data_IF_879748459039
#
_entry.id   IF_879748459039
#
_cell.length_a   1.000
_cell.length_b   1.000
_cell.length_c   1.000
_cell.angle_alpha   90.00
_cell.angle_beta   90.00
_cell.angle_gamma   90.00
#
_symmetry.space_group_name_H-M   'P 1'
#
loop_
_entity.id
_entity.type
_entity.pdbx_description
1 polymer ?
#
# COMPACT_ATOMS: atom_id res chain seq x y z
N UNK A 1 -18.88 -2.56 -17.42
CA UNK A 1 -18.80 -1.30 -16.53
C UNK A 1 -17.66 -0.76 -17.42
N UNK A 2 -18.15 0.51 -17.76
CA UNK A 2 -16.84 1.28 -17.72
C UNK A 2 -16.31 1.51 -17.25
N UNK A 3 -14.62 0.81 -16.52
CA UNK A 3 -13.64 1.82 -15.59
C UNK A 3 -13.34 3.38 -16.17
N UNK A 4 -13.80 4.51 -15.33
CA UNK A 4 -12.94 5.49 -16.11
C UNK A 4 -11.76 5.51 -15.32
N UNK A 5 -11.14 4.98 -16.46
CA UNK A 5 -9.34 4.09 -16.08
C UNK A 5 -8.51 5.71 -16.57
N UNK A 6 -7.40 6.42 -15.58
CA UNK A 6 -6.46 6.93 -16.21
C UNK A 6 -5.33 6.43 -16.17
N UNK A 7 -5.04 6.40 -17.98
CA UNK A 7 -3.65 6.44 -18.03
C UNK A 7 -2.25 7.52 -17.74
N UNK A 8 -1.73 6.62 -17.49
CA UNK A 8 -0.20 7.38 -17.42
C UNK A 8 0.17 7.60 -18.79
N UNK A 9 0.41 8.93 -19.27
CA UNK A 9 0.93 9.48 -21.14
C UNK A 9 2.35 10.16 -20.65
N UNK A 10 3.24 10.65 -19.53
CA UNK A 10 4.03 10.93 -19.34
C UNK A 10 5.24 9.89 -19.42
N UNK A 11 6.32 10.31 -20.46
CA UNK A 11 6.82 9.28 -20.59
C UNK A 11 8.03 9.29 -19.46
N UNK A 12 8.56 10.17 -19.02
CA UNK A 12 9.72 11.03 -17.96
C UNK A 12 9.31 10.31 -16.46
N UNK A 13 7.89 10.28 -16.41
CA UNK A 13 7.41 9.56 -15.16
C UNK A 13 7.60 8.52 -15.07
N UNK A 14 7.09 7.44 -16.12
CA UNK A 14 7.35 6.06 -16.57
C UNK A 14 9.08 5.82 -16.33
N UNK A 15 9.45 6.46 -17.07
CA UNK A 15 11.12 6.19 -17.25
C UNK A 15 11.58 6.51 -15.97
N UNK A 16 11.69 7.12 -15.12
CA UNK A 16 11.89 7.36 -13.48
C UNK A 16 11.37 6.29 -12.48
N UNK A 17 10.28 5.72 -13.12
CA UNK A 17 9.83 4.38 -12.19
C UNK A 17 10.89 3.27 -12.08
N UNK A 18 11.22 3.04 -13.85
CA UNK A 18 12.11 2.03 -13.55
C UNK A 18 13.60 2.41 -13.16
N UNK A 19 13.97 3.63 -13.20
CA UNK A 19 15.06 3.68 -12.60
C UNK A 19 14.94 3.86 -11.01
N UNK A 20 13.64 4.07 -10.55
CA UNK A 20 13.59 3.53 -8.79
C UNK A 20 13.39 2.61 -8.16
N UNK A 21 13.32 1.48 -9.95
CA UNK A 21 13.50 -0.06 -8.99
C UNK A 21 14.66 -1.05 -9.43
N UNK A 22 15.61 -0.25 -9.73
CA UNK A 22 16.64 -0.59 -10.55
C UNK A 22 17.08 -2.26 -10.59
N UNK A 23 16.41 -2.08 -11.93
CA UNK A 23 15.78 -3.41 -12.87
C UNK A 23 16.87 -3.86 -12.90
N UNK A 24 17.15 -5.43 -12.91
CA UNK A 24 18.22 -6.00 -13.98
C UNK A 24 17.16 -7.25 -15.12
N UNK A 25 17.81 -7.89 -15.24
CA UNK A 25 17.33 -9.15 -17.15
C UNK A 25 16.83 -10.04 -15.75
N UNK A 26 17.84 -10.08 -14.45
CA UNK A 26 17.12 -11.58 -13.47
C UNK A 26 15.65 -11.20 -12.91
N UNK A 27 14.97 -9.58 -12.80
CA UNK A 27 14.06 -9.55 -12.18
C UNK A 27 12.86 -10.14 -13.23
N UNK A 28 11.60 -10.45 -12.38
CA UNK A 28 10.36 -10.84 -12.51
C UNK A 28 9.40 -9.69 -11.79
N UNK A 29 8.83 -8.62 -12.85
CA UNK A 29 8.18 -7.80 -12.43
C UNK A 29 6.31 -7.58 -12.74
N UNK A 30 5.77 -8.05 -10.91
CA UNK A 30 4.30 -7.60 -11.42
C UNK A 30 3.94 -5.93 -12.10
N UNK A 31 2.86 -6.03 -12.87
CA UNK A 31 2.37 -4.81 -13.06
C UNK A 31 0.99 -5.49 -12.68
N UNK A 32 0.21 -4.38 -12.36
CA UNK A 32 -1.25 -4.58 -11.93
C UNK A 32 -2.00 -3.54 -12.51
N UNK A 33 -2.89 -3.44 -12.96
CA UNK A 33 -3.68 -2.36 -14.09
C UNK A 33 -2.62 -2.29 -15.01
N UNK A 34 -2.25 -2.93 -16.14
CA UNK A 34 -1.13 -2.83 -17.43
C UNK A 34 -2.18 -1.93 -18.13
N UNK A 35 -3.07 -2.06 -18.41
CA UNK A 35 -4.00 -1.08 -18.96
C UNK A 35 -3.45 -1.29 -20.67
N UNK A 36 -3.16 0.32 -20.97
CA UNK A 36 -2.87 0.07 -22.55
C UNK A 36 -1.45 -0.47 -23.05
N UNK A 37 -0.69 -1.14 -21.61
CA UNK A 37 0.38 -1.40 -22.40
C UNK A 37 1.90 -0.06 -21.81
N UNK A 38 1.46 0.94 -21.53
CA UNK A 38 2.22 2.36 -21.55
C UNK A 38 3.87 1.71 -20.82
N UNK A 39 3.69 1.15 -19.37
CA UNK A 39 4.33 1.20 -18.84
C UNK A 39 5.06 -0.14 -18.87
N UNK A 40 4.30 -1.12 -18.99
CA UNK A 40 4.42 -2.96 -19.21
C UNK A 40 5.82 -2.89 -20.36
N UNK A 41 5.47 -1.91 -21.74
CA UNK A 41 6.80 -2.06 -22.71
C UNK A 41 7.74 -1.58 -22.48
N UNK A 42 8.22 -0.62 -21.50
CA UNK A 42 9.03 -0.09 -20.91
C UNK A 42 9.39 -0.98 -19.50
N UNK A 43 9.24 -1.57 -18.79
CA UNK A 43 9.58 -2.30 -17.71
C UNK A 43 10.04 -4.00 -18.52
N UNK A 44 9.33 -4.25 -20.00
CA UNK A 44 9.87 -5.63 -20.65
C UNK A 44 11.04 -5.50 -21.50
N UNK A 45 11.42 -4.06 -21.42
CA UNK A 45 12.74 -3.80 -21.91
C UNK A 45 13.93 -4.07 -21.43
N UNK A 46 13.80 -4.19 -20.01
CA UNK A 46 15.13 -4.85 -18.99
C UNK A 46 14.97 -5.64 -17.80
N UNK A 47 13.47 -6.76 -17.95
CA UNK A 47 12.90 -7.86 -16.95
C UNK A 47 11.52 -8.35 -17.44
N UNK A 48 11.73 -9.41 -16.98
CA UNK A 48 10.57 -9.97 -17.45
C UNK A 48 9.10 -9.07 -16.51
N UNK A 49 7.81 -8.84 -17.20
CA UNK A 49 7.02 -8.66 -16.54
C UNK A 49 5.75 -9.60 -16.73
N UNK A 50 4.91 -9.81 -15.46
CA UNK A 50 3.59 -10.65 -15.44
C UNK A 50 2.54 -9.66 -14.94
N UNK A 51 2.04 -9.30 -15.98
CA UNK A 51 1.06 -8.37 -16.35
C UNK A 51 -0.79 -8.51 -15.77
N UNK A 52 -1.02 -8.02 -14.53
CA UNK A 52 -2.33 -8.54 -14.57
C UNK A 52 -3.42 -7.45 -15.06
N UNK A 53 -4.25 -7.88 -16.14
CA UNK A 53 -5.13 -7.12 -16.87
C UNK A 53 -6.65 -7.77 -16.18
N UNK A 54 -7.37 -7.08 -15.89
CA UNK A 54 -9.08 -7.15 -16.33
C UNK A 54 -9.82 -7.30 -17.27
N UNK A 55 -9.21 -5.81 -18.00
CA UNK A 55 -9.84 -5.26 -19.33
C UNK A 55 -10.13 -6.17 -20.66
N UNK A 56 -10.56 -6.98 -20.93
CA UNK A 56 -10.18 -8.00 -22.36
C UNK A 56 -9.89 -6.96 -23.52
N UNK A 57 -9.83 -5.74 -23.93
CA UNK A 57 -9.44 -4.84 -24.84
C UNK A 57 -8.26 -4.59 -24.88
N UNK A 58 -7.43 -4.73 -23.71
CA UNK A 58 -6.04 -4.81 -23.58
C UNK A 58 -5.41 -5.83 -23.96
N UNK A 59 -5.82 -7.14 -23.12
CA UNK A 59 -5.08 -8.07 -23.53
C UNK A 59 -4.28 -8.75 -24.70
N UNK A 60 -5.37 -8.89 -25.82
CA UNK A 60 -4.44 -8.97 -27.01
C UNK A 60 -3.23 -7.97 -27.25
N UNK A 61 -3.38 -6.98 -26.80
CA UNK A 61 -2.30 -6.18 -27.06
C UNK A 61 -1.25 -6.27 -26.33
N UNK A 62 -1.26 -6.28 -25.04
CA UNK A 62 -0.28 -6.98 -23.79
C UNK A 62 0.42 -8.49 -23.95
N UNK A 63 -0.22 -9.61 -24.90
CA UNK A 63 0.35 -10.31 -25.21
C UNK A 63 1.36 -10.27 -26.39
N UNK A 64 1.04 -9.28 -26.95
CA UNK A 64 1.90 -8.90 -28.57
C UNK A 64 3.29 -8.79 -27.94
N UNK A 65 3.38 -7.92 -26.54
CA UNK A 65 4.67 -7.27 -26.19
C UNK A 65 6.03 -8.62 -25.55
N UNK A 66 6.83 -8.78 -26.05
CA UNK A 66 8.09 -9.45 -26.19
C UNK A 66 8.50 -9.02 -24.29
N UNK A 67 8.59 -10.32 -23.53
CA UNK A 67 8.96 -10.99 -22.66
C UNK A 67 7.81 -10.06 -21.38
N UNK A 68 6.37 -10.43 -21.79
CA UNK A 68 5.10 -10.14 -20.90
C UNK A 68 4.49 -11.28 -20.82
N UNK A 69 4.12 -11.95 -19.74
CA UNK A 69 2.98 -13.10 -19.53
C UNK A 69 2.00 -12.28 -19.10
N UNK A 70 0.64 -12.54 -19.30
CA UNK A 70 -0.43 -11.49 -19.39
C UNK A 70 -1.29 -13.05 -18.29
N UNK A 71 -1.67 -12.39 -17.16
CA UNK A 71 -2.94 -12.75 -16.29
C UNK A 71 -4.15 -12.08 -16.54
N UNK A 72 -4.93 -13.01 -16.88
CA UNK A 72 -6.18 -12.11 -17.26
C UNK A 72 -7.53 -12.49 -15.98
N UNK A 73 -7.49 -10.70 -15.00
CA UNK A 73 -8.45 -11.32 -14.34
C UNK A 73 -8.59 -9.69 -13.26
N UNK A 74 -9.27 -9.79 -12.17
CA UNK A 74 -9.13 -9.15 -11.29
C UNK A 74 -7.73 -9.33 -10.45
N UNK A 75 -6.91 -8.21 -9.93
CA UNK A 75 -6.30 -8.29 -9.17
C UNK A 75 -6.03 -8.56 -7.56
N UNK A 76 -7.55 -8.40 -7.06
CA UNK A 76 -7.77 -8.83 -6.09
C UNK A 76 -8.15 -10.27 -5.81
N UNK A 77 -8.60 -11.00 -6.80
CA UNK A 77 -9.06 -12.42 -6.68
C UNK A 77 -7.85 -13.50 -7.31
N UNK A 78 -6.83 -12.97 -8.28
CA UNK A 78 -5.80 -13.63 -8.60
C UNK A 78 -5.08 -13.78 -7.35
N UNK A 79 -4.87 -15.40 -7.53
CA UNK A 79 -3.92 -15.70 -6.12
C UNK A 79 -2.22 -15.32 -6.56
N UNK A 80 -1.99 -14.46 -5.76
CA UNK A 80 -0.58 -14.07 -5.99
C UNK A 80 0.64 -15.08 -5.62
N UNK A 81 0.40 -16.05 -4.83
CA UNK A 81 0.80 -17.33 -4.70
C UNK A 81 1.69 -17.73 -5.81
N UNK A 82 0.99 -18.12 -6.79
CA UNK A 82 0.91 -18.64 -7.94
C UNK A 82 1.85 -17.93 -8.72
N UNK A 83 2.06 -16.68 -8.45
CA UNK A 83 2.90 -15.73 -9.34
C UNK A 83 4.42 -15.68 -9.31
N UNK A 84 5.23 -16.22 -9.85
CA UNK A 84 7.04 -15.38 -10.12
C UNK A 84 7.03 -14.57 -10.21
N UNK A 85 7.26 -13.51 -9.16
CA UNK A 85 8.05 -12.00 -9.47
C UNK A 85 8.60 -11.68 -8.34
N UNK A 86 10.02 -11.01 -8.26
CA UNK A 86 10.36 -10.29 -6.80
C UNK A 86 10.74 -8.77 -7.22
N UNK A 87 9.91 -8.24 -8.04
CA UNK A 87 10.26 -6.66 -8.06
C UNK A 87 8.09 -6.39 -8.18
N UNK A 88 7.64 -5.35 -8.02
CA UNK A 88 6.71 -4.79 -8.19
C UNK A 88 6.28 -3.57 -9.13
N UNK A 89 6.40 -2.78 -10.34
CA UNK A 89 5.71 -1.70 -10.50
C UNK A 89 4.28 -1.66 -11.17
N UNK A 90 3.94 -0.14 -10.82
CA UNK A 90 2.35 -0.33 -11.25
C UNK A 90 1.86 1.10 -10.81
N UNK A 91 0.80 1.42 -11.77
CA UNK A 91 0.00 2.50 -11.67
C UNK A 91 -1.25 2.23 -10.76
N UNK A 92 -1.26 2.15 -10.07
CA UNK A 92 -2.29 1.49 -8.92
C UNK A 92 -3.87 1.88 -9.31
N UNK A 93 -4.69 1.14 -9.73
CA UNK A 93 -6.08 1.93 -9.91
C UNK A 93 -6.54 2.07 -8.32
N UNK A 94 -7.11 3.51 -8.13
CA UNK A 94 -7.30 3.73 -7.27
C UNK A 94 -8.32 3.59 -6.12
N UNK A 95 -9.40 3.39 -6.77
CA UNK A 95 -10.07 2.32 -6.21
C UNK A 95 -10.19 1.11 -5.07
N UNK A 96 -9.07 0.46 -5.66
CA UNK A 96 -8.17 -0.77 -4.84
C UNK A 96 -7.08 -0.62 -4.13
N UNK A 97 -6.82 0.94 -3.97
CA UNK A 97 -5.25 0.95 -3.67
C UNK A 97 -5.50 0.48 -2.28
N UNK A 98 -5.94 0.48 -1.74
CA UNK A 98 -5.77 0.14 0.08
C UNK A 98 -6.16 -1.42 -0.08
N UNK A 99 -6.88 -2.37 -0.42
CA UNK A 99 -7.24 -3.62 -0.27
C UNK A 99 -5.78 -4.47 -1.24
N UNK A 100 -5.43 -3.97 -2.45
CA UNK A 100 -4.63 -4.42 -3.12
C UNK A 100 -2.83 -4.26 -2.09
N UNK A 101 -2.31 -3.00 -2.05
CA UNK A 101 -1.46 -2.74 -1.04
C UNK A 101 -1.72 -3.55 0.18
N UNK A 102 -2.49 -4.05 0.47
CA UNK A 102 -2.54 -5.01 1.81
C UNK A 102 -2.08 -6.47 1.29
N UNK A 103 -2.73 -6.86 0.32
CA UNK A 103 -2.86 -7.69 -0.52
C UNK A 103 -1.36 -8.17 -0.92
N UNK A 104 -0.45 -7.05 -1.62
CA UNK A 104 1.07 -7.37 -2.01
C UNK A 104 2.02 -7.74 -0.93
N UNK A 105 1.41 -6.69 0.39
CA UNK A 105 2.34 -7.05 1.92
C UNK A 105 2.12 -8.59 2.53
N UNK A 106 1.04 -9.66 2.01
CA UNK A 106 1.12 -10.59 2.29
C UNK A 106 1.92 -11.71 1.33
N UNK A 107 2.69 -11.11 0.79
CA UNK A 107 4.34 -11.61 -0.35
C UNK A 107 4.78 -10.97 0.11
N UNK A 108 6.35 -11.82 -0.10
CA UNK A 108 7.56 -11.23 -0.18
C UNK A 108 7.90 -10.90 -1.42
N UNK A 109 8.80 -9.46 -1.47
CA UNK A 109 9.44 -8.85 -3.03
C UNK A 109 10.36 -7.99 -2.37
N UNK A 110 11.55 -7.62 -3.44
CA UNK A 110 12.17 -6.75 -2.76
C UNK A 110 11.79 -5.44 -3.12
N UNK A 111 11.42 -4.94 -3.56
CA UNK A 111 10.95 -3.52 -3.91
C UNK A 111 9.51 -3.50 -4.59
N UNK A 112 9.28 -2.84 -4.17
CA UNK A 112 7.67 -2.16 -5.18
C UNK A 112 7.46 -0.75 -5.36
N UNK A 113 7.42 -0.31 -6.50
CA UNK A 113 7.32 1.22 -7.38
C UNK A 113 6.23 1.21 -7.45
N UNK A 114 5.25 2.22 -6.47
CA UNK A 114 3.82 1.75 -7.04
C UNK A 114 3.33 3.25 -6.85
N UNK A 115 2.80 3.73 -7.66
CA UNK A 115 1.84 5.48 -7.96
C UNK A 115 0.28 4.88 -7.38
N UNK A 116 0.18 6.09 -6.39
CA UNK A 116 -0.94 6.24 -5.88
C UNK A 116 -1.72 7.53 -5.85
N UNK A 117 -2.98 7.60 -5.54
CA UNK A 117 -3.30 9.08 -5.06
C UNK A 117 -2.82 9.76 -4.22
N UNK A 118 -2.50 11.31 -4.58
CA UNK A 118 -1.05 11.83 -3.43
C UNK A 118 -1.66 11.56 -1.70
N UNK A 119 -2.76 12.13 -1.37
CA UNK A 119 -3.66 11.84 -0.27
C UNK A 119 -3.39 10.28 0.62
N UNK A 120 -3.51 9.39 -0.38
CA UNK A 120 -3.34 8.05 -0.31
C UNK A 120 -2.08 7.91 0.12
N UNK A 121 -1.25 8.02 -0.62
CA UNK A 121 0.59 8.34 -0.62
C UNK A 121 1.02 8.76 0.58
N UNK A 122 0.48 10.34 0.87
CA UNK A 122 0.80 10.65 2.25
C UNK A 122 0.35 10.37 3.72
N UNK A 123 -0.62 9.85 3.64
CA UNK A 123 -1.37 8.83 4.53
C UNK A 123 -0.75 7.49 5.07
N UNK A 124 -0.13 6.83 3.95
CA UNK A 124 1.05 5.70 4.18
C UNK A 124 2.55 6.09 4.87
N UNK A 125 2.90 7.59 4.59
CA UNK A 125 4.09 7.25 5.73
C UNK A 125 4.17 8.76 6.42
N UNK A 126 3.02 9.15 6.65
CA UNK A 126 2.82 10.17 7.79
C UNK A 126 3.27 9.53 8.92
N UNK A 127 3.76 10.89 9.20
CA UNK A 127 4.74 10.94 11.09
C UNK A 127 3.35 11.06 12.03
N UNK A 128 3.56 10.85 13.55
CA UNK A 128 2.34 11.01 14.39
C UNK A 128 2.34 12.58 14.20
N UNK A 129 1.61 12.70 15.18
CA UNK A 129 0.78 14.25 15.22
C UNK A 129 0.49 15.06 14.46
N UNK A 130 0.47 14.40 13.23
CA UNK A 130 0.10 14.98 11.47
C UNK A 130 -1.67 14.64 11.15
N UNK A 131 -2.37 14.91 10.27
CA UNK A 131 -3.69 15.01 9.75
C UNK A 131 -3.82 13.91 9.39
N UNK A 132 -2.59 13.72 8.47
CA UNK A 132 -2.44 12.27 7.33
C UNK A 132 -2.44 11.23 8.14
N UNK A 133 -1.89 11.01 9.69
CA UNK A 133 -1.80 9.90 10.35
C UNK A 133 -2.73 9.65 10.66
N UNK A 134 -3.33 7.69 10.33
CA UNK A 134 -4.01 7.22 10.28
C UNK A 134 -3.81 5.74 10.32
N UNK A 135 -4.59 5.05 10.76
CA UNK A 135 -4.77 3.40 10.60
C UNK A 135 -3.88 2.92 9.32
N UNK A 136 -4.01 3.36 8.20
CA UNK A 136 -3.06 3.40 7.12
C UNK A 136 -2.02 2.86 6.97
N UNK A 137 -1.19 4.22 8.15
CA UNK A 137 -0.17 4.51 8.23
C UNK A 137 0.52 3.42 8.82
N UNK A 138 -0.16 2.70 9.99
CA UNK A 138 0.51 2.21 11.48
C UNK A 138 0.54 0.58 10.61
N UNK A 139 -0.72 0.18 10.04
CA UNK A 139 -0.74 -0.86 9.12
C UNK A 139 0.02 -0.93 8.16
N UNK A 140 0.56 0.02 7.40
CA UNK A 140 1.65 -0.16 5.93
C UNK A 140 3.25 -0.60 7.19
N UNK A 141 3.46 0.62 7.87
CA UNK A 141 4.96 0.78 9.02
C UNK A 141 4.99 -0.69 9.54
N UNK A 142 4.20 -0.91 9.87
CA UNK A 142 4.03 -2.94 10.53
C UNK A 142 4.44 -3.74 9.61
N UNK A 143 4.12 -4.00 8.23
CA UNK A 143 4.48 -4.95 7.34
C UNK A 143 5.75 -4.39 6.17
N UNK A 144 5.71 -3.04 6.18
CA UNK A 144 6.85 -2.37 5.07
C UNK A 144 7.53 -0.69 5.44
N UNK A 145 8.27 -1.25 4.89
CA UNK A 145 9.20 0.33 4.24
C UNK A 145 8.49 1.34 3.28
N UNK A 146 7.81 2.38 3.31
CA UNK A 146 7.73 3.23 2.53
C UNK A 146 7.71 4.44 2.25
N UNK A 147 8.60 5.08 1.47
CA UNK A 147 8.65 6.27 1.25
C UNK A 147 7.73 6.68 -0.18
N UNK A 148 7.71 8.28 -0.13
CA UNK A 148 7.64 8.96 -1.01
C UNK A 148 8.64 8.98 -2.06
N UNK A 149 8.72 8.92 -3.30
CA UNK A 149 9.70 9.63 -4.22
C UNK A 149 9.36 10.72 -4.87
N UNK A 150 8.28 10.73 -5.38
CA UNK A 150 8.10 11.48 -6.09
C UNK A 150 6.69 12.20 -6.35
N UNK A 151 6.27 13.19 -6.29
CA UNK A 151 5.05 14.18 -6.45
C UNK A 151 4.53 13.91 -8.24
N UNK A 152 3.63 13.38 -9.06
CA UNK A 152 3.15 13.24 -10.34
C UNK A 152 1.80 14.12 -10.34
N UNK A 153 2.14 15.44 -11.02
CA UNK A 153 0.68 16.34 -11.44
C UNK A 153 0.25 15.17 -12.36
N UNK A 154 -1.37 15.89 -11.87
CA UNK A 154 -2.90 15.03 -12.27
C UNK A 154 -2.77 15.51 -14.07
N UNK A 155 -1.93 16.28 -14.89
CA UNK A 155 -1.72 16.75 -16.24
C UNK A 155 -0.86 15.65 -16.86
N UNK A 156 -0.06 14.45 -16.08
CA UNK A 156 0.88 13.72 -16.48
C UNK A 156 -0.18 12.61 -17.02
N UNK A 157 -1.81 12.13 -16.89
CA UNK A 157 -2.68 11.48 -17.03
C UNK A 157 -3.70 12.03 -18.18
N UNK A 158 -4.43 10.55 -19.00
CA UNK A 158 -5.27 10.98 -20.04
C UNK A 158 -6.53 9.92 -19.60
N UNK A 159 -7.56 10.20 -19.33
CA UNK A 159 -8.30 11.48 -18.82
C UNK A 159 -7.75 11.77 -17.59
N UNK A 160 -7.80 13.40 -17.59
CA UNK A 160 -7.13 13.57 -16.63
C UNK A 160 -7.58 13.59 -15.06
N UNK A 161 -7.13 12.78 -14.11
CA UNK A 161 -7.44 12.54 -12.60
C UNK A 161 -7.95 14.02 -12.19
N UNK A 162 -9.00 14.25 -10.88
CA UNK A 162 -9.13 15.06 -10.25
C UNK A 162 -8.31 15.44 -9.15
N UNK A 163 -6.88 14.60 -9.23
CA UNK A 163 -6.66 15.10 -7.99
C UNK A 163 -4.67 14.43 -8.31
N UNK A 164 -3.93 15.08 -8.12
CA UNK A 164 -2.53 14.53 -8.30
C UNK A 164 -2.30 13.18 -7.42
N UNK A 165 -1.08 12.57 -8.02
CA UNK A 165 -0.52 10.84 -7.58
C UNK A 165 1.21 11.34 -7.07
N UNK A 166 1.39 10.21 -6.56
CA UNK A 166 2.88 10.10 -5.90
C UNK A 166 3.40 8.71 -6.42
N UNK A 167 4.79 8.41 -6.67
CA UNK A 167 5.30 7.25 -6.95
C UNK A 167 5.67 6.93 -5.21
N UNK A 168 5.36 5.68 -4.45
CA UNK A 168 6.08 5.59 -3.45
C UNK A 168 6.58 4.45 -3.80
N UNK A 169 7.95 4.25 -2.79
CA UNK A 169 8.67 3.02 -2.83
C UNK A 169 7.99 2.23 -1.95
N UNK A 170 8.00 0.86 -2.11
CA UNK A 170 7.75 -0.11 -0.41
C UNK A 170 8.46 -1.33 -0.50
N UNK A 171 9.02 -1.38 0.43
CA UNK A 171 9.79 -2.71 0.39
C UNK A 171 9.32 -3.48 1.87
N UNK A 172 8.79 -4.59 1.64
CA UNK A 172 8.10 -5.48 2.38
C UNK A 172 8.89 -5.96 3.66
N UNK A 173 8.90 -6.15 5.00
CA UNK A 173 9.83 -6.09 5.95
C UNK A 173 9.17 -7.61 6.71
N UNK A 174 8.07 -8.19 6.09
CA UNK A 174 7.16 -9.29 7.59
C UNK A 174 6.69 -8.25 8.22
N UNK A 175 7.55 -8.34 9.54
CA UNK A 175 6.64 -7.72 10.42
C UNK A 175 7.62 -6.88 10.78
N UNK A 176 7.22 -6.13 11.71
CA UNK A 176 8.22 -4.93 11.90
C UNK A 176 8.73 -4.93 13.86
N UNK A 177 7.71 -5.83 14.17
CA UNK A 177 7.23 -6.13 15.80
C UNK A 177 6.48 -7.51 15.87
N UNK A 178 6.85 -7.91 17.04
CA UNK A 178 6.05 -9.28 17.63
C UNK A 178 4.56 -8.50 18.49
N UNK A 179 3.82 -9.10 17.73
CA UNK A 179 2.51 -9.00 18.28
C UNK A 179 1.60 -9.95 18.24
N UNK A 180 0.20 -10.35 18.56
CA UNK A 180 -0.77 -10.97 18.01
C UNK A 180 -1.60 -10.19 16.96
N UNK A 181 -1.71 -10.41 15.46
CA UNK A 181 -2.19 -9.80 14.31
C UNK A 181 -3.31 -9.19 14.23
N UNK A 182 -4.32 -10.31 15.08
CA UNK A 182 -5.74 -10.40 14.66
C UNK A 182 -6.09 -9.27 15.96
N UNK A 183 -5.11 -9.20 17.06
CA UNK A 183 -5.14 -8.56 18.55
C UNK A 183 -5.14 -6.77 17.91
N UNK A 184 -3.53 -6.96 17.25
CA UNK A 184 -2.89 -5.75 16.53
C UNK A 184 -4.32 -4.85 15.66
N UNK A 185 -4.49 -5.60 14.80
CA UNK A 185 -5.80 -5.12 13.66
C UNK A 185 -6.67 -4.51 14.46
N UNK A 186 -7.25 -5.62 15.15
CA UNK A 186 -8.86 -4.87 16.17
C UNK A 186 -8.30 -3.76 17.16
N UNK A 187 -7.10 -3.39 17.88
CA UNK A 187 -6.79 -2.22 18.82
C UNK A 187 -7.02 -1.02 17.97
N UNK A 188 -5.88 -1.65 16.61
CA UNK A 188 -5.73 0.11 15.86
C UNK A 188 -6.75 0.44 15.17
N UNK A 189 -7.90 -0.49 14.82
CA UNK A 189 -9.14 -0.12 14.36
C UNK A 189 -9.90 0.98 15.21
N UNK A 190 -9.97 -0.12 16.38
CA UNK A 190 -10.46 0.71 17.23
C UNK A 190 -9.99 2.06 17.87
N UNK A 191 -8.85 2.79 18.15
CA UNK A 191 -8.21 3.76 17.89
C UNK A 191 -8.17 4.13 17.40
N UNK A 192 -8.27 4.19 15.95
CA UNK A 192 -8.41 5.22 14.98
C UNK A 192 -9.51 5.38 14.68
N UNK A 193 -10.70 4.86 15.08
CA UNK A 193 -12.24 4.84 14.93
C UNK A 193 -12.63 6.15 15.69
N UNK A 194 -11.75 6.42 16.73
CA UNK A 194 -11.50 8.01 18.05
C UNK A 194 -10.36 8.48 17.94
N UNK A 195 -10.05 8.86 16.79
CA UNK A 195 -8.07 9.44 16.98
C UNK A 195 -7.98 10.77 17.88
N UNK A 196 -9.16 11.69 17.57
CA UNK A 196 -9.20 12.68 18.57
C UNK A 196 -9.47 12.29 20.16
N UNK A 197 -9.70 11.21 20.82
CA UNK A 197 -10.01 10.70 22.40
C UNK A 197 -8.44 10.30 22.61
N UNK A 198 -8.88 10.49 23.88
CA UNK A 198 -7.53 9.88 24.62
C UNK A 198 -7.77 7.98 24.53
N UNK A 199 -6.33 7.75 24.47
CA UNK A 199 -6.20 6.53 24.12
C UNK A 199 -6.65 5.53 25.37
N UNK A 200 -6.80 5.93 26.45
CA UNK A 200 -8.27 4.95 27.32
C UNK A 200 -9.36 5.10 27.41
N UNK A 201 -10.04 6.80 26.97
CA UNK A 201 -11.49 6.18 26.03
C UNK A 201 -11.76 5.97 25.12
N UNK A 202 -10.51 5.69 23.89
CA UNK A 202 -10.55 5.29 22.77
C UNK A 202 -10.89 3.50 23.62
N UNK A 203 -10.31 3.31 23.89
CA UNK A 203 -10.56 1.95 24.04
C UNK A 203 -11.77 0.91 25.12
N UNK A 204 -12.22 2.00 26.08
CA UNK A 204 -13.31 1.92 26.34
C UNK A 204 -14.66 1.93 25.43
N UNK A 205 -14.21 2.86 24.42
CA UNK A 205 -15.74 2.69 23.73
C UNK A 205 -15.78 1.89 22.80
N UNK A 206 -15.07 1.34 22.52
CA UNK A 206 -14.34 -0.09 21.29
C UNK A 206 -14.72 -0.68 22.81
N UNK A 207 -15.04 -1.29 23.81
CA UNK A 207 -14.58 -2.58 24.80
C UNK A 207 -14.08 -3.80 24.63
N UNK A 208 -12.78 -2.43 24.52
CA UNK A 208 -11.30 -3.29 24.30
C UNK A 208 -10.88 -3.54 25.75
N UNK A 209 -10.60 -2.63 26.81
CA UNK A 209 -10.57 -2.13 27.76
C UNK A 209 -11.05 -1.29 28.78
N UNK A 210 -11.35 -1.63 30.09
CA UNK A 210 -12.40 -0.25 30.88
C UNK A 210 -10.63 0.82 31.35
N UNK A 211 -11.90 1.35 31.49
CA UNK A 211 -10.36 2.80 32.07
C UNK A 211 -9.79 2.69 32.92
N UNK A 212 -10.66 1.97 34.09
CA UNK A 212 -9.74 1.63 35.26
C UNK A 212 -8.78 0.72 34.76
N UNK A 213 -8.81 -0.02 34.67
CA UNK A 213 -7.40 -0.80 34.07
C UNK A 213 -6.30 -0.57 32.98
N UNK A 214 -6.83 0.42 32.45
CA UNK A 214 -5.35 1.17 31.48
C UNK A 214 -5.05 2.39 32.00
N UNK A 215 -5.62 2.89 33.41
CA UNK A 215 -5.48 4.45 34.08
C UNK A 215 -3.65 4.82 34.02
N UNK A 216 -3.06 3.76 34.93
CA UNK A 216 -2.01 3.85 35.20
C UNK A 216 -0.88 3.41 33.81
N UNK A 217 -1.28 3.44 32.42
CA UNK A 217 -0.55 3.24 31.25
C UNK A 217 0.30 4.57 30.88
N UNK A 218 1.23 4.69 30.72
CA UNK A 218 1.95 5.74 29.88
C UNK A 218 1.13 6.36 29.15
N UNK A 219 0.59 5.63 28.15
CA UNK A 219 0.18 5.70 27.13
C UNK A 219 -1.87 6.59 27.28
N UNK A 220 -1.82 6.39 28.44
CA UNK A 220 -3.67 5.99 28.48
C UNK A 220 -4.24 7.89 28.93
N UNK A 221 -3.21 8.57 29.15
CA UNK A 221 -3.70 10.10 28.72
C UNK A 221 -3.70 10.83 27.18
N UNK A 222 -3.01 10.14 26.83
CA UNK A 222 -1.95 11.07 25.10
C UNK A 222 -3.52 10.57 24.16
N UNK A 223 -3.43 11.13 23.23
CA UNK A 223 -4.54 11.18 21.78
C UNK A 223 -3.79 10.22 21.28
N UNK A 224 -5.16 9.36 20.69
CA UNK A 224 -4.35 8.52 19.45
C UNK A 224 -3.61 8.30 18.75
N UNK A 225 -3.63 9.72 17.62
CA UNK A 225 -3.00 10.66 16.97
C UNK A 225 -1.43 10.96 16.95
N UNK A 226 -1.32 10.46 18.55
CA UNK A 226 0.21 10.77 19.30
C UNK A 226 0.85 9.85 19.25
N UNK A 227 0.50 8.50 19.56
CA UNK A 227 0.85 7.35 19.56
C UNK A 227 1.64 7.03 18.56
N UNK A 228 3.00 6.40 18.65
CA UNK A 228 4.20 5.76 17.48
C UNK A 228 3.09 4.16 17.57
N UNK A 229 3.40 4.01 16.38
CA UNK A 229 3.10 2.43 15.84
C UNK A 229 3.67 1.59 16.91
N UNK A 230 4.91 1.35 17.52
CA UNK A 230 5.27 0.81 18.46
C UNK A 230 4.99 1.13 19.86
N UNK A 231 4.43 2.21 20.67
CA UNK A 231 3.51 2.74 21.25
C UNK A 231 2.78 1.82 21.54
N UNK A 232 1.52 1.45 20.20
CA UNK A 232 0.36 0.48 19.65
C UNK A 232 0.61 -0.49 20.09
N UNK A 233 1.94 -1.54 19.30
CA UNK A 233 2.21 -2.38 19.55
C UNK A 233 2.48 -3.03 20.88
N UNK A 234 2.44 -2.00 22.16
CA UNK A 234 3.44 -1.98 23.49
C UNK A 234 2.05 -2.33 23.90
N UNK A 235 1.15 -1.60 23.56
CA UNK A 235 -0.60 -1.53 24.29
C UNK A 235 -1.11 -3.20 23.87
N UNK A 236 -0.98 -3.75 23.03
CA UNK A 236 -1.70 -4.42 22.38
C UNK A 236 -0.74 -5.19 23.28
N UNK A 237 0.40 -5.88 23.31
CA UNK A 237 1.15 -6.68 24.36
C UNK A 237 0.66 -6.77 25.99
N UNK A 238 -0.07 -5.67 26.27
CA UNK A 238 -0.36 -5.30 27.55
C UNK A 238 -1.70 -6.17 27.41
N UNK A 239 -2.46 -5.05 26.57
CA UNK A 239 -4.04 -6.07 26.35
C UNK A 239 -4.07 -7.42 26.74
N UNK A 240 -2.66 -8.26 25.76
CA UNK A 240 -3.08 -9.88 25.56
C UNK A 240 -2.71 -10.59 26.66
N UNK A 241 -1.93 -10.01 27.84
CA UNK A 241 -1.54 -10.24 28.87
C UNK A 241 -2.37 -10.19 30.00
N UNK A 242 -3.63 -9.05 29.75
CA UNK A 242 -4.79 -9.22 31.02
C UNK A 242 -5.83 -10.53 30.66
N UNK A 243 -5.85 -10.58 29.23
CA UNK A 243 -6.89 -11.87 29.22
C UNK A 243 -6.47 -13.36 29.33
#
# INVERSE_FOLDING_TARGET
MRLSQHFLIDERVAERQIQYADLTEDDVVLEIGAGNGFLTKRIARYAKVVAIELDDRFIERLKKIPNVEVVHGNALHVDFGELEFNKVISNIPYHISSQLTFKLLERTFDVGILMYQREFAERMVAPPHTKSYSRLTVMTYYRADCRILEHVPRECFRPVPKVDSCVVKMVPLGKRFEVNEELFETVVRALFSHRRKTVKNALAIEDIAKKDEVEEWPEASKRVEELSPEQIAALCRKIEEMK
#
